data_IF_666038723595
#
_entry.id   IF_666038723595
#
_cell.length_a   1.000
_cell.length_b   1.000
_cell.length_c   1.000
_cell.angle_alpha   90.00
_cell.angle_beta   90.00
_cell.angle_gamma   90.00
#
_symmetry.space_group_name_H-M   'P 1'
#
loop_
_entity.id
_entity.type
_entity.pdbx_description
1 polymer ?
#
# COMPACT_ATOMS: atom_id res chain seq x y z
N UNK A 1 -24.59 59.03 -22.39
CA UNK A 1 -23.97 57.74 -23.66
C UNK A 1 -22.55 57.40 -23.50
N UNK A 2 -21.73 56.99 -21.89
CA UNK A 2 -20.64 56.77 -21.94
C UNK A 2 -20.01 56.31 -20.49
N UNK A 3 -21.02 55.55 -19.92
CA UNK A 3 -21.08 55.06 -18.55
C UNK A 3 -21.43 53.18 -18.93
N UNK A 4 -22.12 53.00 -20.00
CA UNK A 4 -22.68 51.65 -19.98
C UNK A 4 -21.09 50.56 -20.59
N UNK A 5 -20.07 51.71 -21.41
CA UNK A 5 -19.03 50.80 -21.86
C UNK A 5 -18.18 50.36 -20.90
N UNK A 6 -18.27 50.96 -20.11
CA UNK A 6 -16.81 50.53 -18.69
C UNK A 6 -17.47 48.89 -18.05
N UNK A 7 -18.91 48.58 -18.01
CA UNK A 7 -19.37 47.35 -17.20
C UNK A 7 -18.92 46.09 -18.15
N UNK A 8 -19.18 46.19 -19.65
CA UNK A 8 -19.12 45.18 -20.42
C UNK A 8 -17.44 44.44 -20.32
N UNK A 9 -16.28 45.15 -20.04
CA UNK A 9 -15.28 44.51 -19.84
C UNK A 9 -14.53 43.98 -18.84
N UNK A 10 -15.24 44.03 -17.88
CA UNK A 10 -14.94 43.28 -16.45
C UNK A 10 -15.62 41.93 -16.39
N UNK A 11 -16.77 41.79 -17.66
CA UNK A 11 -17.17 40.48 -17.56
C UNK A 11 -16.34 39.34 -18.68
N UNK A 12 -15.25 39.64 -19.14
CA UNK A 12 -14.58 38.53 -20.30
C UNK A 12 -13.10 38.19 -19.32
N UNK A 13 -13.13 38.01 -18.03
CA UNK A 13 -11.76 38.00 -17.45
C UNK A 13 -11.92 36.33 -16.54
N UNK A 14 -13.22 35.65 -16.44
CA UNK A 14 -13.34 34.92 -15.76
C UNK A 14 -13.53 33.44 -16.27
N UNK A 15 -13.37 33.62 -17.53
CA UNK A 15 -13.67 31.44 -18.44
C UNK A 15 -12.49 31.33 -18.10
N UNK A 16 -11.25 31.79 -18.03
CA UNK A 16 -9.73 31.05 -18.23
C UNK A 16 -9.41 30.04 -17.20
N UNK A 17 -10.33 29.67 -16.06
CA UNK A 17 -9.65 29.03 -14.86
C UNK A 17 -10.41 27.10 -15.10
N UNK A 18 -10.93 27.32 -15.97
CA UNK A 18 -11.74 25.92 -16.12
C UNK A 18 -11.19 24.82 -16.63
N UNK A 19 -10.25 25.11 -18.07
CA UNK A 19 -9.39 24.01 -18.58
C UNK A 19 -8.27 23.40 -17.89
N UNK A 20 -7.49 23.96 -16.92
CA UNK A 20 -6.42 23.46 -16.05
C UNK A 20 -6.85 22.40 -15.00
N UNK A 21 -8.09 22.56 -14.55
CA UNK A 21 -8.40 21.54 -13.54
C UNK A 21 -8.84 20.22 -14.03
N UNK A 22 -9.67 20.65 -14.90
CA UNK A 22 -10.00 19.12 -16.26
C UNK A 22 -8.63 18.64 -16.63
N UNK A 23 -8.04 18.69 -16.97
CA UNK A 23 -6.25 18.15 -17.57
C UNK A 23 -5.61 17.94 -16.24
N UNK A 24 -5.62 18.25 -15.22
CA UNK A 24 -5.33 17.83 -14.08
C UNK A 24 -5.80 16.28 -13.75
N UNK A 25 -7.69 16.21 -13.53
CA UNK A 25 -7.96 14.93 -13.35
C UNK A 25 -8.40 14.03 -13.81
N UNK A 26 -8.07 13.88 -15.18
CA UNK A 26 -8.09 13.17 -16.31
C UNK A 26 -6.47 12.79 -16.10
N UNK A 27 -5.46 13.29 -15.77
CA UNK A 27 -3.87 12.82 -15.64
C UNK A 27 -4.06 12.37 -14.37
N UNK A 28 -4.88 12.62 -13.33
CA UNK A 28 -5.11 11.37 -12.33
C UNK A 28 -5.90 10.34 -12.88
N UNK A 29 -6.69 10.33 -13.13
CA UNK A 29 -7.36 9.29 -13.19
C UNK A 29 -6.36 8.29 -14.27
N UNK A 30 -5.77 8.79 -15.42
CA UNK A 30 -4.95 7.76 -16.17
C UNK A 30 -4.08 7.27 -15.22
N UNK A 31 -3.15 7.66 -14.44
CA UNK A 31 -2.55 7.43 -13.22
C UNK A 31 -3.02 6.37 -12.32
N UNK A 32 -4.14 6.83 -12.08
CA UNK A 32 -4.50 5.54 -11.01
C UNK A 32 -5.11 4.00 -12.17
N UNK A 33 -5.13 4.31 -13.20
CA UNK A 33 -5.37 3.40 -14.42
C UNK A 33 -4.48 2.55 -14.44
N UNK A 34 -3.41 3.37 -14.46
CA UNK A 34 -1.71 2.55 -14.55
C UNK A 34 -1.70 1.37 -13.46
N UNK A 35 -2.00 2.24 -12.32
CA UNK A 35 -1.78 1.34 -10.99
C UNK A 35 -2.70 0.29 -11.02
N UNK A 36 -3.63 -0.08 -11.04
CA UNK A 36 -4.61 -0.80 -11.46
C UNK A 36 -4.41 -2.37 -12.57
N UNK A 37 -3.57 -1.56 -13.40
CA UNK A 37 -3.10 -2.11 -14.61
C UNK A 37 -1.96 -2.87 -14.52
N UNK A 38 -1.01 -2.33 -13.55
CA UNK A 38 0.12 -2.81 -13.26
C UNK A 38 0.37 -3.79 -12.33
N UNK A 39 -0.69 -3.56 -10.97
CA UNK A 39 -1.11 -4.04 -9.90
C UNK A 39 -1.59 -5.49 -10.55
N UNK A 40 -2.70 -5.94 -11.43
CA UNK A 40 -2.98 -7.05 -12.24
C UNK A 40 -1.99 -7.97 -13.16
N UNK A 41 -0.49 -7.05 -13.24
CA UNK A 41 0.23 -7.68 -14.31
C UNK A 41 0.98 -8.39 -13.28
N UNK A 42 1.13 -7.74 -11.81
CA UNK A 42 2.14 -8.27 -10.60
C UNK A 42 1.41 -9.68 -10.39
N UNK A 43 0.02 -9.23 -10.43
CA UNK A 43 -0.65 -10.64 -9.28
C UNK A 43 -0.27 -11.71 -10.57
N UNK A 44 -0.33 -11.28 -11.65
CA UNK A 44 -0.49 -12.63 -12.59
C UNK A 44 0.81 -13.36 -12.44
N UNK A 45 2.15 -12.35 -12.43
CA UNK A 45 3.28 -13.21 -12.68
C UNK A 45 3.53 -13.76 -11.08
N UNK A 46 2.92 -13.34 -10.35
CA UNK A 46 2.90 -13.54 -8.69
C UNK A 46 2.57 -14.82 -8.63
N UNK A 47 1.02 -14.96 -9.50
CA UNK A 47 0.41 -16.46 -9.64
C UNK A 47 1.44 -17.73 -10.17
N UNK A 48 1.92 -16.91 -11.47
CA UNK A 48 2.71 -17.94 -12.14
C UNK A 48 4.32 -18.09 -11.84
N UNK A 49 4.63 -17.51 -10.61
CA UNK A 49 6.51 -17.47 -10.30
C UNK A 49 6.04 -19.00 -9.09
N UNK A 50 7.52 -19.29 -10.25
CA UNK A 50 7.68 -20.81 -9.23
C UNK A 50 9.15 -20.48 -8.72
N UNK A 51 9.32 -20.06 -7.83
CA UNK A 51 10.19 -19.83 -7.04
C UNK A 51 11.26 -21.17 -6.94
N UNK A 52 12.72 -21.11 -7.24
CA UNK A 52 13.49 -22.56 -6.41
C UNK A 52 13.69 -22.93 -5.72
N UNK A 53 14.15 -21.75 -5.11
CA UNK A 53 14.25 -21.54 -3.72
C UNK A 53 13.10 -21.12 -2.76
N UNK A 54 13.58 -21.26 -1.76
CA UNK A 54 12.39 -20.45 -0.52
C UNK A 54 13.12 -18.56 -0.02
N UNK A 55 14.50 -19.22 -0.27
CA UNK A 55 15.36 -17.32 -0.57
C UNK A 55 14.59 -16.51 -1.33
N UNK A 56 14.65 -16.99 -2.79
CA UNK A 56 14.48 -16.32 -3.93
C UNK A 56 13.19 -15.99 -3.55
N UNK A 57 12.07 -16.72 -3.29
CA UNK A 57 10.88 -16.05 -2.73
C UNK A 57 11.07 -15.46 -1.63
N UNK A 58 11.48 -15.16 -0.90
CA UNK A 58 11.49 -13.94 0.50
C UNK A 58 12.19 -12.68 -0.20
N UNK A 59 13.01 -13.24 -1.01
CA UNK A 59 13.37 -11.63 -1.51
C UNK A 59 12.69 -10.76 -2.63
N UNK A 60 11.65 -11.88 -3.41
CA UNK A 60 10.66 -11.48 -4.47
C UNK A 60 10.19 -10.37 -3.56
N UNK A 61 8.99 -11.28 -2.70
CA UNK A 61 8.05 -10.53 -1.59
C UNK A 61 8.76 -9.37 -0.79
N UNK A 62 9.88 -9.55 -0.38
CA UNK A 62 10.78 -8.37 0.51
C UNK A 62 10.60 -6.92 -0.95
N UNK A 63 10.96 -7.05 -2.12
CA UNK A 63 11.45 -6.19 -2.74
C UNK A 63 9.82 -5.61 -3.53
N UNK A 64 8.98 -7.07 -3.48
CA UNK A 64 7.42 -6.64 -3.20
C UNK A 64 6.78 -5.49 -2.48
N UNK A 65 7.27 -5.72 -1.39
CA UNK A 65 6.50 -4.83 -0.28
C UNK A 65 7.20 -3.68 0.26
N UNK A 66 8.82 -3.24 0.04
CA UNK A 66 9.03 -2.60 -0.52
C UNK A 66 9.00 -1.30 -1.43
N UNK A 67 8.72 -1.54 -2.54
CA UNK A 67 7.69 -0.94 -3.49
C UNK A 67 6.26 -0.55 -3.18
N UNK A 68 5.84 -1.58 -2.33
CA UNK A 68 4.62 -1.12 -2.01
C UNK A 68 4.45 0.29 -1.37
N UNK A 69 5.33 -0.05 -0.29
CA UNK A 69 5.55 0.98 1.08
C UNK A 69 6.04 2.81 -0.08
N UNK A 70 7.18 2.23 -0.61
CA UNK A 70 7.81 3.51 -1.03
C UNK A 70 6.34 4.26 -2.10
N UNK A 71 5.33 3.27 -3.13
CA UNK A 71 4.26 3.76 -3.48
C UNK A 71 3.38 4.42 -2.71
N UNK A 72 3.29 3.66 -1.48
CA UNK A 72 2.28 4.41 -0.52
C UNK A 72 2.97 5.41 0.34
N UNK A 73 4.37 5.88 0.57
CA UNK A 73 4.81 7.29 0.79
C UNK A 73 4.54 8.37 -0.01
N UNK A 74 4.75 7.89 -1.63
CA UNK A 74 4.72 8.78 -2.61
C UNK A 74 3.35 9.31 -2.66
N UNK A 75 2.12 8.68 -3.22
CA UNK A 75 1.26 8.36 -3.85
C UNK A 75 0.44 7.58 -3.01
N UNK A 76 -0.66 7.96 -1.94
CA UNK A 76 -2.09 6.92 -0.83
C UNK A 76 -3.08 6.56 -2.49
N UNK A 77 -3.56 7.23 -3.13
CA UNK A 77 -4.25 6.90 -4.23
C UNK A 77 -3.82 6.20 -4.70
N UNK A 78 -2.53 6.48 -5.79
CA UNK A 78 -1.94 4.98 -6.61
C UNK A 78 -1.74 3.81 -5.44
N UNK A 79 -1.40 4.19 -4.33
CA UNK A 79 -0.96 2.76 -3.59
C UNK A 79 -2.64 2.21 -3.18
N UNK A 80 -3.54 2.84 -2.97
CA UNK A 80 -4.96 2.30 -2.90
C UNK A 80 -5.35 1.63 -4.18
N UNK A 81 -5.29 1.90 -5.55
CA UNK A 81 -5.18 1.97 -6.58
C UNK A 81 -4.91 0.30 -7.11
N UNK A 82 -3.41 0.42 -6.87
CA UNK A 82 -2.31 -0.80 -6.85
C UNK A 82 -3.21 -1.84 -5.68
N UNK A 83 -3.31 -2.03 -4.39
CA UNK A 83 -3.94 -2.86 -3.87
C UNK A 83 -4.72 -3.35 -4.11
N UNK A 84 -5.72 -2.45 -4.26
CA UNK A 84 -7.12 -2.86 -5.32
C UNK A 84 -7.26 -3.92 -6.41
N UNK A 85 -6.40 -3.59 -6.99
CA UNK A 85 -5.83 -4.02 -8.41
C UNK A 85 -6.06 -5.49 -8.11
N UNK A 86 -4.34 -5.97 -7.02
CA UNK A 86 -3.99 -6.52 -7.29
C UNK A 86 -5.00 -8.26 -5.97
N UNK A 87 -6.16 -7.40 -5.14
CA UNK A 87 -6.93 -8.05 -4.48
C UNK A 87 -7.98 -8.44 -5.87
N UNK A 88 -8.35 -7.52 -6.50
CA UNK A 88 -9.54 -8.14 -7.18
C UNK A 88 -8.77 -9.22 -8.47
N UNK A 89 -7.51 -9.46 -8.91
CA UNK A 89 -7.05 -10.11 -9.50
C UNK A 89 -6.85 -11.31 -9.06
N UNK A 90 -6.21 -10.90 -7.77
CA UNK A 90 -6.54 -12.48 -6.57
C UNK A 90 -7.53 -13.57 -6.62
N UNK A 91 -8.85 -12.44 -6.03
CA UNK A 91 -10.38 -12.33 -5.88
C UNK A 91 -10.81 -13.72 -7.31
N UNK A 92 -10.50 -12.88 -8.45
CA UNK A 92 -10.62 -13.66 -9.69
C UNK A 92 -9.79 -15.08 -10.22
N UNK A 93 -8.42 -15.14 -9.38
CA UNK A 93 -7.69 -16.28 -9.52
C UNK A 93 -9.02 -17.38 -8.83
N UNK A 94 -8.74 -16.59 -7.29
CA UNK A 94 -9.40 -17.65 -6.63
C UNK A 94 -10.48 -18.30 -6.77
N UNK A 95 -11.15 -18.18 -7.91
CA UNK A 95 -12.45 -18.27 -7.82
C UNK A 95 -12.20 -18.98 -9.33
N UNK A 96 -11.38 -19.16 -10.38
CA UNK A 96 -10.60 -20.00 -11.24
C UNK A 96 -9.62 -21.19 -11.16
N UNK A 97 -9.17 -20.77 -9.49
CA UNK A 97 -7.87 -21.79 -8.99
C UNK A 97 -8.78 -22.91 -8.00
N UNK A 98 -8.96 -24.53 -8.62
CA UNK A 98 -8.98 -25.28 -8.44
C UNK A 98 -8.50 -26.11 -8.20
N UNK A 99 -8.31 -27.57 -7.69
CA UNK A 99 -7.63 -28.54 -6.92
C UNK A 99 -6.33 -28.97 -7.44
N UNK A 100 -6.19 -28.28 -9.09
CA UNK A 100 -4.74 -28.12 -9.85
C UNK A 100 -3.99 -27.27 -9.99
N UNK A 101 -4.72 -26.23 -9.23
CA UNK A 101 -3.61 -25.10 -8.69
C UNK A 101 -2.25 -25.45 -7.50
N UNK A 102 -1.54 -25.84 -8.24
CA UNK A 102 -0.15 -25.58 -6.92
C UNK A 102 0.54 -24.69 -6.53
N UNK A 103 0.20 -24.14 -5.46
CA UNK A 103 0.78 -22.77 -4.80
C UNK A 103 1.71 -22.93 -3.58
N UNK A 104 2.39 -22.55 -3.75
CA UNK A 104 3.55 -22.70 -2.37
C UNK A 104 2.42 -22.29 -0.73
N UNK A 105 2.83 -22.90 -0.36
CA UNK A 105 2.44 -22.02 1.55
C UNK A 105 2.72 -20.32 1.51
N UNK A 106 4.12 -20.28 1.08
CA UNK A 106 4.43 -19.01 1.34
C UNK A 106 3.57 -18.01 0.09
N UNK A 107 3.21 -18.57 -1.04
CA UNK A 107 2.31 -17.66 -2.00
C UNK A 107 0.80 -17.44 -0.99
N UNK A 108 0.21 -18.66 -0.35
CA UNK A 108 -1.15 -18.57 0.14
C UNK A 108 -0.47 -17.41 1.39
N UNK A 109 0.38 -17.23 2.12
CA UNK A 109 0.78 -16.36 3.42
C UNK A 109 0.42 -14.79 2.51
N UNK A 110 1.14 -14.64 1.69
CA UNK A 110 1.29 -13.28 0.76
C UNK A 110 -0.12 -13.29 0.58
N UNK A 111 -0.93 -14.09 -0.19
CA UNK A 111 -1.74 -13.60 -0.74
C UNK A 111 -3.11 -13.02 -0.14
N UNK A 112 -3.13 -14.22 1.58
CA UNK A 112 -3.49 -13.66 2.22
C UNK A 112 -3.63 -12.50 3.16
N UNK A 113 -3.06 -11.50 3.17
CA UNK A 113 -2.60 -10.56 2.97
C UNK A 113 -3.24 -9.29 2.75
N UNK A 114 -3.41 -9.58 1.05
CA UNK A 114 -4.45 -8.60 -0.26
C UNK A 114 -6.11 -8.84 0.51
N UNK A 115 -6.29 -9.88 0.83
CA UNK A 115 -7.36 -10.20 1.31
C UNK A 115 -7.73 -9.68 2.80
N UNK A 116 -7.33 -9.97 3.55
CA UNK A 116 -7.42 -9.47 5.50
C UNK A 116 -6.97 -8.49 5.27
N UNK A 117 -5.68 -7.66 4.92
CA UNK A 117 -4.76 -6.51 5.58
C UNK A 117 -5.46 -5.41 4.70
N UNK A 118 -6.14 -5.52 3.94
CA UNK A 118 -6.77 -4.01 3.14
C UNK A 118 -7.87 -3.34 3.94
N UNK A 119 -8.83 -3.84 4.82
CA UNK A 119 -9.77 -3.58 5.38
C UNK A 119 -9.57 -2.78 7.06
N UNK A 120 -7.98 -3.51 7.70
CA UNK A 120 -7.21 -3.40 8.50
C UNK A 120 -6.43 -2.30 8.41
N UNK A 121 -6.45 -1.23 8.39
CA UNK A 121 -5.58 -0.26 8.61
C UNK A 121 -4.09 -0.69 9.46
N UNK A 122 -4.64 -1.38 10.07
CA UNK A 122 -3.61 -2.12 11.51
C UNK A 122 -2.54 -2.58 10.62
N UNK A 123 -2.45 -3.41 9.70
CA UNK A 123 -1.96 -4.40 9.27
C UNK A 123 -0.49 -4.44 8.90
N UNK A 124 -0.43 -2.91 8.57
CA UNK A 124 1.12 -2.63 8.46
C UNK A 124 2.42 -2.09 9.29
N UNK A 125 0.85 -2.06 11.11
CA UNK A 125 1.71 -1.87 12.16
C UNK A 125 1.81 -3.19 12.98
N UNK A 126 0.85 -4.15 12.43
CA UNK A 126 0.95 -5.45 13.70
C UNK A 126 1.67 -6.81 12.66
N UNK A 127 3.09 -6.89 12.46
CA UNK A 127 4.01 -7.55 12.32
C UNK A 127 4.57 -7.70 13.61
N UNK A 128 4.54 -8.88 14.24
CA UNK A 128 5.25 -9.10 15.66
C UNK A 128 6.60 -8.42 15.35
N UNK A 129 7.20 -7.67 16.05
CA UNK A 129 8.60 -7.89 16.60
C UNK A 129 9.11 -9.06 17.11
N UNK A 130 10.00 -9.61 16.49
CA UNK A 130 10.92 -10.30 16.99
C UNK A 130 11.10 -10.31 18.57
N UNK A 131 10.75 -11.62 18.98
CA UNK A 131 10.27 -11.28 20.72
C UNK A 131 12.15 -11.64 20.50
N UNK A 132 11.98 -10.66 21.60
CA UNK A 132 13.44 -10.21 22.05
C UNK A 132 12.92 -10.18 23.36
N UNK A 133 13.63 -11.57 23.95
CA UNK A 133 13.34 -12.18 25.46
C UNK A 133 13.81 -11.23 26.32
N UNK A 134 13.15 -10.19 26.94
CA UNK A 134 14.24 -9.35 27.82
C UNK A 134 13.83 -9.75 29.02
N UNK A 135 14.61 -10.65 29.61
CA UNK A 135 15.01 -11.13 30.99
C UNK A 135 15.45 -9.87 31.48
N UNK A 136 14.54 -8.81 32.53
CA UNK A 136 14.66 -8.31 33.01
C UNK A 136 14.89 -8.18 34.78
N UNK A 137 15.93 -8.73 34.95
CA UNK A 137 16.49 -9.70 36.18
C UNK A 137 16.62 -8.37 36.88
N UNK A 138 15.77 -7.72 37.95
CA UNK A 138 16.01 -6.64 38.32
C UNK A 138 16.80 -7.12 40.08
N UNK A 139 18.40 -7.44 40.13
CA UNK A 139 19.02 -7.20 41.20
C UNK A 139 18.47 -6.22 42.15
N UNK A 140 17.98 -5.92 43.05
CA UNK A 140 18.12 -5.02 44.28
C UNK A 140 18.69 -4.70 45.35
N UNK A 141 19.71 -4.16 45.29
CA UNK A 141 20.54 -3.97 46.57
C UNK A 141 19.82 -3.44 47.40
N UNK A 142 20.92 -4.69 48.60
CA UNK A 142 20.01 -4.30 49.94
C UNK A 142 21.03 -2.83 50.68
N UNK A 143 19.85 -1.99 51.25
CA UNK A 143 19.96 -1.17 52.04
C UNK A 143 20.52 -1.44 53.67
N UNK A 144 21.43 -1.06 53.88
CA UNK A 144 21.69 -1.24 55.51
C UNK A 144 21.98 0.06 55.94
N UNK A 145 20.71 0.08 57.18
CA UNK A 145 21.11 1.67 57.87
C UNK A 145 21.59 0.91 59.28
N UNK A 146 23.03 1.76 59.11
CA UNK A 146 23.80 1.63 60.46
C UNK A 146 23.03 2.78 61.20
N UNK A 147 22.34 2.42 62.57
CA UNK A 147 22.01 3.45 63.57
C UNK A 147 23.03 4.02 64.04
N UNK A 148 23.30 5.29 64.77
CA UNK A 148 24.30 5.83 65.48
C UNK A 148 23.64 5.90 66.85
N UNK A 149 24.03 5.13 67.57
CA UNK A 149 23.88 5.29 69.09
C UNK A 149 24.58 6.31 69.62
#
# INVERSE_FOLDING_TARGET
>A
MRKFKILMLVAMCSLGSSFAQERDKQTKEEKLSYYEQRAKEDAKFEQELKAKTEKESAEFWENQKQYEEDLKKRDRKAYRAYIKGKRDAYAEHYAHCGTHCHHSDYYHHHVSFYYYGYNNNHYYNSYPRRNAINTRIKIGTPRVRLGIF
#
